data_IF_245176834648
#
_entry.id   IF_245176834648
#
_cell.length_a   1.000
_cell.length_b   1.000
_cell.length_c   1.000
_cell.angle_alpha   90.00
_cell.angle_beta   90.00
_cell.angle_gamma   90.00
#
_symmetry.space_group_name_H-M   'P 1'
#
loop_
_entity.id
_entity.type
_entity.pdbx_description
1 polymer ?
#
# COMPACT_ATOMS: atom_id res chain seq x y z
N UNK A 1 19.99 19.85 -1.32
CA UNK A 1 18.84 20.19 -1.24
C UNK A 1 18.41 21.32 -0.08
N UNK A 2 17.41 22.24 -0.66
CA UNK A 2 17.23 23.62 0.57
C UNK A 2 16.48 23.14 1.49
N UNK A 3 16.94 23.14 2.93
CA UNK A 3 15.96 23.18 4.50
C UNK A 3 14.63 24.19 4.08
N UNK A 4 13.29 23.11 4.51
CA UNK A 4 12.35 24.71 4.86
C UNK A 4 12.00 23.99 6.14
N UNK A 5 11.91 25.06 7.01
CA UNK A 5 11.49 24.99 8.56
C UNK A 5 9.73 25.74 8.88
N UNK A 6 9.26 26.56 7.44
CA UNK A 6 8.27 27.31 7.53
C UNK A 6 6.96 26.19 8.09
N UNK A 7 7.18 24.87 8.03
CA UNK A 7 6.06 23.98 8.58
C UNK A 7 6.46 23.17 9.72
N UNK A 8 7.82 23.13 10.22
CA UNK A 8 8.82 22.43 11.48
C UNK A 8 7.73 22.85 12.71
N UNK A 9 6.95 22.15 13.17
CA UNK A 9 6.57 22.15 14.44
C UNK A 9 8.01 21.24 15.51
N UNK A 10 8.64 21.63 15.63
CA UNK A 10 9.52 20.99 17.16
C UNK A 10 8.98 20.32 18.22
N UNK A 11 8.95 19.82 18.48
CA UNK A 11 8.48 18.67 19.91
C UNK A 11 9.11 19.83 21.05
N UNK A 12 8.44 19.51 22.01
CA UNK A 12 8.65 19.94 23.21
C UNK A 12 10.31 19.72 23.68
N UNK A 13 11.16 20.96 23.63
CA UNK A 13 12.47 20.37 23.59
C UNK A 13 12.68 21.63 24.82
N UNK A 14 14.41 21.99 25.55
CA UNK A 14 14.71 22.52 25.97
C UNK A 14 15.57 24.02 24.95
N UNK A 15 15.58 24.62 25.87
CA UNK A 15 15.91 26.01 24.80
C UNK A 15 17.21 25.65 24.21
N UNK A 16 18.02 24.83 24.49
CA UNK A 16 19.58 24.98 23.67
C UNK A 16 19.23 24.24 22.64
N UNK A 17 18.80 23.29 22.91
CA UNK A 17 18.70 22.62 20.98
C UNK A 17 17.41 22.96 20.27
N UNK A 18 16.86 24.34 20.93
CA UNK A 18 16.11 25.05 20.08
C UNK A 18 16.54 25.97 18.79
N UNK A 19 17.83 26.59 19.83
CA UNK A 19 18.78 27.43 19.47
C UNK A 19 19.50 26.84 18.19
N UNK A 20 20.44 25.37 19.11
CA UNK A 20 21.01 24.87 18.11
C UNK A 20 20.34 24.54 16.45
N UNK A 21 18.94 24.13 16.89
CA UNK A 21 18.49 24.05 14.91
C UNK A 21 17.81 25.25 14.71
N UNK A 22 17.79 26.43 15.01
CA UNK A 22 18.14 27.56 14.61
C UNK A 22 19.24 28.14 14.08
N UNK A 23 20.63 28.05 14.82
CA UNK A 23 21.64 27.96 14.54
C UNK A 23 22.27 27.44 12.56
N UNK A 24 21.66 25.86 13.32
CA UNK A 24 22.17 25.17 12.06
C UNK A 24 21.61 25.76 11.08
N UNK A 25 20.17 25.87 10.93
CA UNK A 25 19.09 26.48 10.05
C UNK A 25 20.02 27.75 9.42
N UNK A 26 20.32 28.73 9.91
CA UNK A 26 20.74 29.83 9.93
C UNK A 26 22.24 29.74 9.16
N UNK A 27 22.74 28.68 9.55
CA UNK A 27 23.98 28.15 8.78
C UNK A 27 23.76 27.98 7.48
N UNK A 28 22.52 27.26 7.02
CA UNK A 28 22.88 27.13 5.28
C UNK A 28 22.04 27.88 4.45
N UNK A 29 21.21 28.82 4.82
CA UNK A 29 20.62 29.75 4.45
C UNK A 29 19.73 29.52 3.03
N UNK A 30 20.48 29.52 2.06
CA UNK A 30 19.55 29.47 0.56
C UNK A 30 20.37 27.70 -0.26
N UNK A 31 21.25 27.69 0.49
CA UNK A 31 22.56 26.80 0.26
C UNK A 31 21.61 25.22 -0.08
N UNK A 32 21.97 24.19 -0.71
CA UNK A 32 21.83 22.97 -1.10
C UNK A 32 22.21 21.92 -0.35
N UNK A 33 22.16 21.96 1.04
CA UNK A 33 22.30 21.10 2.14
C UNK A 33 22.42 19.75 1.78
N UNK A 34 23.80 18.36 2.05
CA UNK A 34 23.88 17.65 1.94
C UNK A 34 23.97 17.18 3.39
N UNK A 35 24.06 15.57 3.21
CA UNK A 35 24.24 15.11 4.96
C UNK A 35 25.92 14.93 5.87
N UNK A 36 26.83 15.10 5.01
CA UNK A 36 28.31 15.84 5.42
C UNK A 36 28.00 16.99 6.33
N UNK A 37 27.53 18.12 5.31
CA UNK A 37 27.09 19.52 6.04
C UNK A 37 26.47 19.26 7.42
N UNK A 38 25.23 18.65 6.83
CA UNK A 38 24.55 18.23 8.30
C UNK A 38 25.26 17.40 9.41
N UNK A 39 26.09 16.56 8.88
CA UNK A 39 26.70 15.94 10.23
C UNK A 39 27.80 16.62 10.56
N UNK A 40 28.26 17.37 10.45
CA UNK A 40 29.61 17.89 10.92
C UNK A 40 28.91 19.49 11.84
N UNK A 41 27.74 20.07 11.15
CA UNK A 41 27.08 21.37 12.26
C UNK A 41 26.80 20.62 13.07
N UNK A 42 25.74 19.54 13.28
CA UNK A 42 25.46 18.62 14.71
C UNK A 42 26.81 18.29 15.74
N UNK A 43 27.79 18.12 15.21
CA UNK A 43 28.61 17.91 15.50
C UNK A 43 29.65 18.71 16.22
N UNK A 44 29.41 19.79 15.59
CA UNK A 44 29.97 21.13 16.26
C UNK A 44 28.91 21.99 17.70
N UNK A 45 27.53 21.76 17.15
CA UNK A 45 26.56 22.50 17.70
C UNK A 45 25.96 22.04 18.60
N UNK A 46 25.81 20.32 18.47
CA UNK A 46 24.40 19.56 18.88
C UNK A 46 25.29 18.67 20.23
N UNK A 47 26.71 18.08 19.77
CA UNK A 47 27.88 17.15 20.57
C UNK A 47 28.22 18.16 21.66
N UNK A 48 28.38 18.95 21.72
CA UNK A 48 28.83 19.96 22.71
C UNK A 48 27.82 20.00 24.09
N UNK A 49 26.87 19.70 24.03
CA UNK A 49 25.46 19.79 24.57
C UNK A 49 25.26 18.32 24.92
N UNK A 50 25.61 17.09 25.08
CA UNK A 50 25.82 16.00 25.39
C UNK A 50 26.68 15.64 26.41
N UNK A 51 26.57 15.24 27.46
CA UNK A 51 27.04 13.64 28.19
C UNK A 51 28.04 13.76 27.51
N UNK A 52 29.33 13.34 28.20
CA UNK A 52 30.78 12.72 27.21
C UNK A 52 30.62 10.92 27.28
N UNK A 53 29.42 10.79 27.77
CA UNK A 53 28.59 8.96 27.82
C UNK A 53 27.97 8.97 26.70
N UNK A 54 27.34 9.79 26.07
CA UNK A 54 26.68 9.72 24.75
C UNK A 54 27.41 10.36 23.78
N UNK A 55 28.77 10.88 23.36
CA UNK A 55 29.31 11.34 22.36
C UNK A 55 29.91 10.34 21.24
N UNK A 56 29.70 8.80 21.59
CA UNK A 56 30.29 8.01 21.31
C UNK A 56 29.23 7.40 19.85
N UNK A 57 27.73 8.12 20.35
CA UNK A 57 26.41 7.74 19.29
C UNK A 57 26.83 8.61 18.00
N UNK A 58 27.75 9.54 18.15
CA UNK A 58 28.03 10.71 17.18
C UNK A 58 29.11 9.55 16.14
N UNK A 59 29.90 8.77 16.42
CA UNK A 59 30.73 8.14 15.87
C UNK A 59 30.47 7.03 14.65
N UNK A 60 29.25 7.95 13.36
CA UNK A 60 29.07 7.05 12.38
C UNK A 60 30.02 6.22 11.96
N UNK A 61 30.16 5.45 11.08
CA UNK A 61 31.10 4.64 10.47
C UNK A 61 30.76 4.83 8.79
N UNK A 62 31.80 4.85 8.01
CA UNK A 62 31.63 5.07 6.67
C UNK A 62 31.20 6.31 6.02
N UNK A 63 31.02 6.58 4.67
CA UNK A 63 30.25 7.65 4.35
C UNK A 63 29.33 8.19 4.76
N UNK A 64 28.94 9.63 4.94
CA UNK A 64 28.07 9.85 5.80
C UNK A 64 26.89 10.15 4.52
N UNK A 65 25.24 9.43 5.16
CA UNK A 65 24.32 9.41 4.31
C UNK A 65 23.13 9.76 4.70
N UNK A 66 22.19 10.34 4.12
CA UNK A 66 20.97 10.37 4.97
C UNK A 66 20.44 9.32 6.15
N UNK A 67 20.70 8.21 5.63
CA UNK A 67 20.27 6.54 6.40
C UNK A 67 21.68 6.50 7.38
N UNK A 68 22.37 7.01 7.19
CA UNK A 68 23.75 7.29 8.47
C UNK A 68 22.82 8.35 9.55
N UNK A 69 22.30 9.30 8.96
CA UNK A 69 21.54 10.40 10.06
C UNK A 69 20.45 9.88 10.68
N UNK A 70 19.62 9.45 10.23
CA UNK A 70 18.60 8.40 10.71
C UNK A 70 18.82 7.52 11.41
N UNK A 71 19.69 6.59 10.86
CA UNK A 71 20.27 5.72 12.06
C UNK A 71 21.02 6.47 13.58
N UNK A 72 21.45 7.69 13.43
CA UNK A 72 21.77 8.49 14.70
C UNK A 72 20.51 8.77 15.26
N UNK A 73 19.66 9.49 14.31
CA UNK A 73 18.20 9.37 15.07
C UNK A 73 17.53 8.10 15.89
N UNK A 74 17.56 7.12 15.31
CA UNK A 74 16.95 6.28 15.92
C UNK A 74 17.63 5.89 17.45
N UNK A 75 18.88 5.76 16.84
CA UNK A 75 20.12 5.35 18.39
C UNK A 75 20.20 6.70 19.46
N UNK A 76 19.99 7.51 19.09
CA UNK A 76 20.06 8.76 20.23
C UNK A 76 18.15 8.66 20.87
N UNK A 77 17.03 8.30 20.06
CA UNK A 77 16.17 8.16 20.67
C UNK A 77 15.88 7.13 21.27
N UNK A 78 16.32 5.52 20.90
CA UNK A 78 16.68 4.24 22.01
C UNK A 78 17.42 4.51 23.19
N UNK A 79 18.17 5.33 22.89
CA UNK A 79 19.44 5.68 24.19
C UNK A 79 18.59 6.29 25.66
N UNK A 80 17.67 7.17 24.94
CA UNK A 80 17.01 8.13 25.69
C UNK A 80 16.27 7.41 26.47
N UNK A 81 15.86 6.05 26.21
CA UNK A 81 14.85 5.28 26.54
C UNK A 81 13.34 6.05 27.22
N UNK A 82 13.33 7.29 26.81
CA UNK A 82 11.82 7.98 27.10
C UNK A 82 12.05 8.97 28.35
N UNK A 83 13.41 8.86 29.03
CA UNK A 83 13.60 9.50 30.41
C UNK A 83 14.21 10.59 29.96
N UNK A 84 15.45 10.12 29.43
CA UNK A 84 16.67 11.24 28.98
C UNK A 84 16.28 12.27 27.89
N UNK A 85 16.07 13.32 28.15
CA UNK A 85 15.33 14.58 27.82
C UNK A 85 16.03 15.42 26.91
N UNK A 86 17.88 14.79 26.62
CA UNK A 86 18.96 15.77 25.99
C UNK A 86 19.06 14.82 25.14
N UNK A 87 19.32 13.71 25.23
CA UNK A 87 18.70 12.53 23.74
C UNK A 87 18.02 12.76 23.07
N UNK A 88 16.41 12.60 24.14
CA UNK A 88 15.43 12.62 23.11
C UNK A 88 15.11 13.99 22.16
N UNK A 89 15.62 15.44 22.99
CA UNK A 89 15.88 16.91 22.14
C UNK A 89 16.84 16.40 20.91
N UNK A 90 18.16 15.39 21.31
CA UNK A 90 19.64 15.66 19.92
C UNK A 90 18.72 14.69 19.13
N UNK A 91 17.31 13.54 19.61
CA UNK A 91 17.02 13.09 18.54
C UNK A 91 16.29 13.51 17.93
N UNK A 92 15.38 14.74 18.42
CA UNK A 92 13.92 15.33 17.60
C UNK A 92 14.90 16.28 16.43
N UNK A 93 16.40 17.03 16.80
CA UNK A 93 16.73 17.84 16.07
C UNK A 93 17.13 17.43 15.11
N UNK A 94 18.03 16.07 15.34
CA UNK A 94 18.62 14.96 14.18
C UNK A 94 17.20 14.95 12.88
N UNK A 95 15.67 14.20 13.89
CA UNK A 95 14.92 14.07 12.98
C UNK A 95 14.41 15.12 12.04
N UNK A 96 14.18 16.25 12.28
CA UNK A 96 13.94 17.57 11.83
C UNK A 96 14.70 17.78 10.80
N UNK A 97 16.00 17.89 10.96
CA UNK A 97 16.74 17.95 9.62
C UNK A 97 16.85 16.70 8.83
N UNK A 98 17.45 15.64 9.24
CA UNK A 98 16.65 14.40 7.95
C UNK A 98 15.23 15.15 7.33
N UNK A 99 14.06 14.90 8.22
CA UNK A 99 12.71 15.43 7.66
C UNK A 99 12.77 16.56 6.42
N UNK A 100 13.62 17.12 7.17
CA UNK A 100 12.86 18.91 6.29
C UNK A 100 14.46 18.97 5.38
N UNK A 101 15.42 18.36 5.07
CA UNK A 101 16.56 18.36 4.40
C UNK A 101 16.16 16.90 3.25
N UNK A 102 15.59 15.99 3.47
CA UNK A 102 15.62 15.13 2.94
C UNK A 102 13.79 15.29 1.82
N UNK A 103 13.90 15.82 0.71
CA UNK A 103 13.16 16.10 -0.46
C UNK A 103 11.80 17.15 0.12
N UNK A 104 11.51 18.13 -0.38
CA UNK A 104 10.39 18.95 -0.40
C UNK A 104 9.39 18.03 0.49
N UNK A 105 8.71 19.18 1.69
CA UNK A 105 7.68 18.67 2.12
C UNK A 105 6.48 18.28 1.65
N UNK A 106 6.08 16.86 1.20
CA UNK A 106 4.73 16.90 0.39
C UNK A 106 3.96 16.30 1.30
N UNK A 107 2.71 16.94 1.19
CA UNK A 107 1.69 16.14 1.24
C UNK A 107 2.03 14.82 0.85
N UNK A 108 1.58 13.62 1.71
CA UNK A 108 1.82 12.31 1.37
C UNK A 108 0.94 11.80 -0.07
N UNK A 109 1.64 11.87 -1.00
CA UNK A 109 1.27 11.75 -2.70
C UNK A 109 1.60 10.00 -2.37
N UNK A 110 -0.26 9.47 -1.74
CA UNK A 110 -0.21 8.17 -2.00
C UNK A 110 -0.09 7.63 -3.85
N UNK A 111 0.60 6.57 -4.03
CA UNK A 111 0.71 6.40 -5.79
C UNK A 111 -0.50 6.24 -6.05
N UNK A 112 -0.69 7.02 -7.51
CA UNK A 112 -1.67 6.73 -7.95
C UNK A 112 -2.86 5.50 -8.46
N UNK A 113 -2.14 4.49 -7.93
CA UNK A 113 -2.52 3.15 -7.67
C UNK A 113 -1.99 2.65 -6.65
N UNK A 114 -2.57 2.78 -5.13
CA UNK A 114 -2.29 2.24 -4.06
C UNK A 114 -2.05 0.55 -4.20
N UNK A 115 -2.80 0.20 -5.08
CA UNK A 115 -2.83 -1.42 -5.47
C UNK A 115 -1.30 -1.85 -6.13
N UNK A 116 -1.03 -1.29 -7.11
CA UNK A 116 0.34 -1.42 -7.41
C UNK A 116 1.48 -0.70 -7.22
N UNK A 117 1.44 0.03 -6.02
CA UNK A 117 2.68 0.18 -5.13
C UNK A 117 2.77 -0.71 -4.24
N UNK A 118 1.40 -1.54 -3.36
CA UNK A 118 1.66 -2.47 -2.43
C UNK A 118 1.92 -3.57 -3.69
N UNK A 119 1.41 -4.25 -4.33
CA UNK A 119 1.69 -5.12 -5.43
C UNK A 119 3.35 -5.07 -5.50
N UNK A 120 4.01 -3.83 -5.54
CA UNK A 120 5.29 -4.03 -6.19
C UNK A 120 5.92 -4.38 -4.69
N UNK A 121 5.87 -3.92 -3.90
CA UNK A 121 6.47 -4.14 -2.23
C UNK A 121 6.31 -5.54 -2.16
N UNK A 122 5.34 -5.75 -2.09
CA UNK A 122 5.48 -7.34 -1.58
C UNK A 122 5.50 -8.72 -3.01
N UNK A 123 6.26 -8.04 -4.08
CA UNK A 123 6.54 -8.83 -5.26
C UNK A 123 8.37 -9.09 -4.92
N UNK A 124 8.47 -7.92 -4.26
CA UNK A 124 9.94 -7.93 -4.17
C UNK A 124 10.37 -8.29 -3.12
N UNK A 125 9.71 -8.39 -2.34
CA UNK A 125 9.95 -9.44 -0.86
C UNK A 125 9.54 -10.82 -0.86
N UNK A 126 8.67 -11.24 -1.90
CA UNK A 126 9.26 -12.77 -2.25
C UNK A 126 9.57 -13.47 -3.48
N UNK A 127 10.52 -11.86 -4.12
CA UNK A 127 11.33 -12.40 -5.60
C UNK A 127 10.69 -12.05 -6.54
N UNK A 128 9.03 -12.09 -6.90
CA UNK A 128 8.46 -12.26 -8.04
C UNK A 128 9.16 -11.34 -9.30
N UNK A 129 8.36 -12.10 -10.54
CA UNK A 129 8.62 -10.56 -11.40
C UNK A 129 8.46 -9.69 -11.74
N UNK A 130 8.54 -8.54 -11.83
CA UNK A 130 7.45 -7.23 -11.75
C UNK A 130 7.72 -6.75 -13.12
N UNK A 131 6.17 -7.65 -14.20
CA UNK A 131 6.29 -6.88 -15.64
C UNK A 131 5.28 -6.14 -15.63
N UNK A 132 5.38 -5.83 -16.88
CA UNK A 132 3.99 -4.06 -16.97
C UNK A 132 3.74 -4.80 -18.53
N UNK A 133 2.85 -5.18 -18.19
CA UNK A 133 2.17 -6.82 -19.18
C UNK A 133 1.43 -5.48 -20.30
N UNK A 134 1.26 -5.88 -21.78
CA UNK A 134 0.70 -5.06 -22.47
C UNK A 134 -0.36 -5.79 -23.43
N UNK A 135 -1.84 -5.20 -23.05
CA UNK A 135 -3.14 -6.05 -23.92
C UNK A 135 -3.64 -5.02 -25.14
N UNK A 136 -3.79 -6.05 -26.14
CA UNK A 136 -4.66 -5.57 -27.53
C UNK A 136 -3.44 -6.03 -28.09
N UNK A 137 -3.86 -6.58 -29.78
CA UNK A 137 -3.48 -6.73 -31.00
C UNK A 137 -2.78 -5.63 -32.17
N UNK A 138 -3.60 -4.58 -31.87
CA UNK A 138 -3.39 -3.65 -32.71
C UNK A 138 -2.88 -2.23 -31.84
N UNK A 139 -3.48 -2.32 -30.97
CA UNK A 139 -3.17 -1.13 -30.06
C UNK A 139 -2.75 -1.80 -28.69
N UNK A 140 -1.49 -2.25 -28.20
CA UNK A 140 -0.68 -2.30 -27.32
C UNK A 140 -1.05 -1.10 -25.71
N UNK A 141 -2.34 -1.26 -25.18
CA UNK A 141 -2.42 -0.82 -24.17
C UNK A 141 -1.79 -1.61 -22.50
N UNK A 142 -1.12 -0.64 -21.57
CA UNK A 142 -0.37 -1.28 -20.81
C UNK A 142 -1.99 -2.34 -19.45
N UNK A 143 -1.40 -3.07 -19.33
CA UNK A 143 -2.47 -3.95 -17.95
C UNK A 143 -3.02 -2.81 -17.34
N UNK A 144 -1.85 -1.88 -16.41
CA UNK A 144 -1.92 -1.47 -15.42
C UNK A 144 -2.46 0.11 -15.19
N UNK A 145 -2.22 0.52 -16.95
CA UNK A 145 -3.25 2.10 -17.11
C UNK A 145 -4.49 1.92 -16.90
N UNK A 146 -4.76 1.58 -15.67
CA UNK A 146 -6.35 1.54 -14.97
C UNK A 146 -7.20 2.71 -15.45
N UNK A 147 -8.46 2.46 -16.07
CA UNK A 147 -9.50 3.33 -15.49
C UNK A 147 -10.12 3.79 -14.39
N UNK A 148 -10.23 4.78 -14.29
CA UNK A 148 -10.75 6.12 -12.77
C UNK A 148 -11.85 5.02 -12.23
N UNK A 149 -12.67 4.66 -13.21
CA UNK A 149 -13.55 3.74 -12.77
C UNK A 149 -14.23 2.53 -12.44
N UNK A 150 -12.62 1.52 -12.76
CA UNK A 150 -12.61 0.47 -12.78
C UNK A 150 -11.62 -0.18 -12.45
N UNK A 151 -11.32 -1.26 -13.48
CA UNK A 151 -9.69 -2.24 -13.21
C UNK A 151 -9.27 -2.75 -14.61
N UNK A 152 -9.76 -2.04 -15.43
CA UNK A 152 -10.03 -1.91 -16.67
C UNK A 152 -9.03 -1.42 -17.36
N UNK A 153 -8.06 -1.67 -18.54
CA UNK A 153 -6.99 -0.41 -18.76
C UNK A 153 -7.73 0.69 -19.39
N UNK A 154 -7.58 1.83 -19.11
CA UNK A 154 -7.96 2.92 -19.71
C UNK A 154 -7.45 3.19 -21.48
N UNK A 155 -8.13 4.17 -22.17
CA UNK A 155 -7.98 4.05 -23.61
C UNK A 155 -7.67 5.62 -23.91
N UNK A 156 -8.87 6.14 -23.48
CA UNK A 156 -8.65 7.63 -23.55
C UNK A 156 -9.30 8.65 -22.22
N UNK A 157 -8.13 10.06 -22.20
CA UNK A 157 -8.53 10.59 -21.09
C UNK A 157 -9.02 9.76 -19.86
N UNK A 158 -8.10 9.31 -19.15
CA UNK A 158 -8.46 8.36 -17.94
C UNK A 158 -9.78 7.42 -17.61
N UNK A 159 -10.09 6.70 -18.83
CA UNK A 159 -11.21 5.95 -18.69
C UNK A 159 -11.11 4.91 -19.76
N UNK A 160 -11.55 3.33 -19.25
CA UNK A 160 -11.74 2.74 -20.45
C UNK A 160 -12.71 2.57 -21.46
N UNK A 161 -12.90 1.99 -22.10
CA UNK A 161 -13.47 1.38 -23.38
C UNK A 161 -15.54 1.44 -23.04
N UNK A 162 -15.38 0.77 -22.00
CA UNK A 162 -17.24 0.42 -21.17
C UNK A 162 -17.37 1.85 -20.70
N UNK A 163 -16.55 2.63 -20.43
CA UNK A 163 -17.07 4.04 -19.50
C UNK A 163 -16.28 5.10 -20.02
N UNK A 164 -16.37 5.05 -21.54
CA UNK A 164 -16.02 6.38 -22.25
C UNK A 164 -17.54 6.84 -22.59
N UNK A 165 -17.45 8.37 -22.80
CA UNK A 165 -19.01 8.88 -23.06
C UNK A 165 -19.43 8.54 -24.51
N UNK A 166 -18.09 8.16 -25.64
CA UNK A 166 -18.21 8.40 -27.27
C UNK A 166 -18.34 6.49 -27.65
N UNK A 167 -19.06 5.63 -26.65
CA UNK A 167 -18.95 4.32 -27.22
C UNK A 167 -20.16 4.08 -28.30
N UNK A 168 -20.59 3.81 -29.33
CA UNK A 168 -21.16 3.18 -29.70
C UNK A 168 -21.44 1.61 -29.76
N UNK A 169 -20.52 1.18 -28.78
CA UNK A 169 -20.26 -0.32 -28.61
C UNK A 169 -21.05 -1.06 -27.60
N UNK A 170 -22.20 -0.76 -27.00
CA UNK A 170 -23.30 -1.24 -26.22
C UNK A 170 -23.70 -2.18 -26.07
N UNK A 171 -22.96 -3.09 -26.82
CA UNK A 171 -23.69 -4.98 -26.68
C UNK A 171 -23.38 -5.58 -25.25
N UNK A 172 -24.38 -5.35 -24.77
CA UNK A 172 -23.95 -5.63 -23.56
C UNK A 172 -23.93 -7.65 -23.21
N UNK A 173 -23.87 -8.39 -24.32
CA UNK A 173 -23.58 -9.10 -24.68
C UNK A 173 -21.75 -9.75 -24.87
N UNK A 174 -21.37 -10.69 -23.44
CA UNK A 174 -20.17 -10.73 -23.36
C UNK A 174 -18.92 -9.62 -23.00
N UNK A 175 -19.25 -8.43 -22.55
CA UNK A 175 -18.71 -7.75 -22.22
C UNK A 175 -18.38 -8.44 -20.64
N UNK A 176 -16.93 -6.99 -19.97
CA UNK A 176 -16.48 -7.49 -18.23
C UNK A 176 -18.06 -6.78 -17.68
N UNK A 177 -17.84 -7.29 -16.31
CA UNK A 177 -18.66 -7.09 -15.31
C UNK A 177 -18.88 -5.78 -14.91
N UNK A 178 -17.79 -5.00 -15.17
CA UNK A 178 -17.90 -3.41 -14.92
C UNK A 178 -18.56 -2.91 -16.14
N UNK A 179 -19.21 -3.15 -17.57
CA UNK A 179 -19.94 -2.72 -18.40
C UNK A 179 -21.54 -2.74 -18.23
N UNK A 180 -22.15 -3.32 -17.01
CA UNK A 180 -23.17 -3.06 -17.07
C UNK A 180 -23.84 -1.92 -16.09
N UNK A 181 -22.68 -1.01 -15.82
CA UNK A 181 -22.50 -0.10 -15.45
C UNK A 181 -22.77 1.19 -16.47
N UNK A 182 -23.52 2.65 -15.80
CA UNK A 182 -23.39 3.67 -17.00
C UNK A 182 -22.36 4.44 -16.17
N UNK A 183 -22.18 5.56 -17.18
CA UNK A 183 -20.87 6.31 -17.33
C UNK A 183 -21.22 7.05 -15.71
N UNK A 184 -22.70 7.62 -15.20
CA UNK A 184 -22.81 8.50 -14.28
C UNK A 184 -22.97 7.41 -12.91
N UNK A 185 -23.70 5.82 -12.81
CA UNK A 185 -23.55 5.13 -11.97
C UNK A 185 -22.20 4.78 -11.84
N UNK A 186 -20.84 4.81 -12.32
CA UNK A 186 -19.33 4.68 -11.89
C UNK A 186 -19.20 5.94 -11.17
N UNK A 187 -19.88 7.27 -12.08
CA UNK A 187 -19.13 8.18 -10.86
C UNK A 187 -19.20 8.58 -9.15
N UNK A 188 -20.92 8.42 -9.47
CA UNK A 188 -21.22 8.11 -8.22
C UNK A 188 -20.40 7.03 -7.18
N UNK A 189 -20.38 5.89 -8.06
CA UNK A 189 -19.41 4.95 -6.96
C UNK A 189 -18.49 4.77 -6.53
N UNK A 190 -17.31 5.73 -7.40
CA UNK A 190 -15.84 6.48 -7.37
C UNK A 190 -15.29 6.39 -5.84
N UNK A 191 -16.37 7.34 -4.90
CA UNK A 191 -15.45 7.64 -3.49
C UNK A 191 -15.76 6.17 -2.87
N UNK A 192 -16.71 5.28 -2.93
CA UNK A 192 -17.20 4.17 -2.31
C UNK A 192 -16.20 3.22 -2.99
N UNK A 193 -15.50 2.88 -4.61
CA UNK A 193 -14.57 1.84 -4.97
C UNK A 193 -13.29 2.47 -4.19
N UNK A 194 -12.86 3.65 -4.40
CA UNK A 194 -11.58 3.85 -3.87
C UNK A 194 -11.84 3.86 -2.38
N UNK A 195 -12.52 3.69 -1.66
CA UNK A 195 -12.84 3.70 -0.10
C UNK A 195 -12.28 2.31 0.39
N UNK A 196 -13.33 1.03 -1.05
CA UNK A 196 -13.01 -0.42 -0.62
C UNK A 196 -11.42 -0.91 -0.81
N UNK A 197 -10.96 0.02 -2.05
CA UNK A 197 -9.85 -0.18 -2.35
C UNK A 197 -8.78 -0.49 -1.24
N UNK A 198 -8.81 0.75 -0.97
CA UNK A 198 -7.89 1.34 -0.08
C UNK A 198 -8.21 0.71 1.16
N UNK A 199 -8.50 -0.32 1.83
CA UNK A 199 -9.17 -0.77 2.93
C UNK A 199 -8.67 -2.15 2.87
N UNK A 200 -8.83 -2.50 1.38
CA UNK A 200 -8.40 -4.31 1.10
C UNK A 200 -7.16 -4.35 1.12
N UNK A 201 -6.48 -3.67 -0.16
CA UNK A 201 -5.31 -3.26 0.01
C UNK A 201 -4.32 -3.10 1.06
N UNK A 202 -4.60 -1.88 2.03
CA UNK A 202 -3.87 -1.81 3.04
C UNK A 202 -4.28 -3.70 4.13
N UNK A 203 -5.42 -3.93 4.07
CA UNK A 203 -5.38 -4.84 5.06
C UNK A 203 -4.51 -5.93 4.36
N UNK A 204 -4.17 -6.18 3.22
CA UNK A 204 -3.70 -7.44 2.86
C UNK A 204 -1.89 -7.26 3.04
N UNK A 205 -1.77 -5.99 2.56
CA UNK A 205 -0.33 -5.81 3.04
C UNK A 205 0.31 -5.42 4.51
N UNK A 206 -0.47 -5.31 5.35
CA UNK A 206 -0.84 -5.58 6.67
C UNK A 206 -0.83 -7.01 7.21
N UNK A 207 -1.51 -7.57 6.79
CA UNK A 207 -1.39 -9.18 6.83
C UNK A 207 -0.21 -9.97 6.22
N UNK A 208 0.11 -9.44 5.02
CA UNK A 208 1.40 -10.13 4.89
C UNK A 208 2.26 -10.09 5.72
N UNK A 209 2.66 -8.36 6.17
CA UNK A 209 3.47 -8.32 6.96
C UNK A 209 3.74 -9.22 8.25
N UNK A 210 2.50 -8.93 8.94
CA UNK A 210 2.24 -9.60 10.44
C UNK A 210 2.65 -11.45 10.02
N UNK A 211 2.38 -11.76 8.80
CA UNK A 211 2.61 -13.20 8.67
C UNK A 211 4.13 -13.42 8.48
N UNK A 212 4.80 -12.05 8.82
CA UNK A 212 6.30 -12.46 8.59
C UNK A 212 6.61 -12.79 7.37
N UNK A 213 5.80 -11.91 5.72
CA UNK A 213 5.76 -12.82 4.62
C UNK A 213 5.57 -13.97 4.33
N UNK A 214 4.96 -14.58 5.19
CA UNK A 214 4.35 -16.30 4.60
C UNK A 214 3.27 -16.31 3.59
N UNK A 215 2.40 -15.16 3.79
CA UNK A 215 1.13 -15.36 3.66
C UNK A 215 1.15 -15.04 2.21
N UNK A 216 0.24 -16.18 1.60
CA UNK A 216 -0.10 -16.23 0.31
C UNK A 216 -1.60 -14.84 -0.42
N UNK A 217 -0.62 -13.65 -0.16
CA UNK A 217 -1.29 -12.21 -1.11
C UNK A 217 -1.48 -12.69 -2.04
N UNK A 218 -0.58 -12.59 -3.32
CA UNK A 218 -0.69 -12.67 -4.79
C UNK A 218 -1.81 -13.51 -4.89
N UNK A 219 -2.20 -13.60 -6.35
CA UNK A 219 -2.88 -14.51 -7.01
C UNK A 219 -1.88 -15.64 -7.34
N UNK A 220 -2.35 -16.99 -7.31
CA UNK A 220 -1.30 -18.28 -7.26
C UNK A 220 -1.43 -18.91 -8.36
N UNK A 221 -0.32 -19.76 -9.08
CA UNK A 221 -0.54 -20.21 -9.49
C UNK A 221 -1.30 -21.93 -9.60
N UNK A 222 -1.19 -21.88 -8.46
CA UNK A 222 -2.48 -22.99 -8.03
C UNK A 222 -3.34 -22.95 -6.67
N UNK A 223 -4.56 -23.35 -6.60
CA UNK A 223 -5.21 -23.12 -5.63
C UNK A 223 -6.16 -22.18 -5.93
N UNK A 224 -6.54 -21.26 -7.13
CA UNK A 224 -6.77 -20.25 -7.55
C UNK A 224 -8.13 -20.41 -6.91
N UNK A 225 -8.96 -21.71 -6.33
CA UNK A 225 -10.76 -21.08 -6.15
C UNK A 225 -10.46 -20.67 -5.05
N UNK A 226 -9.60 -21.55 -3.60
CA UNK A 226 -10.00 -21.17 -2.51
C UNK A 226 -9.43 -20.13 -2.09
N UNK A 227 -8.08 -19.52 -2.77
CA UNK A 227 -7.88 -17.95 -3.12
C UNK A 227 -8.85 -16.88 -2.87
N UNK A 228 -9.28 -17.11 -4.11
CA UNK A 228 -10.56 -15.97 -4.59
C UNK A 228 -11.46 -16.44 -3.70
N UNK A 229 -11.83 -17.24 -3.02
CA UNK A 229 -13.17 -17.32 -1.66
C UNK A 229 -12.52 -16.35 -0.38
N UNK A 230 -11.45 -16.96 0.01
CA UNK A 230 -10.42 -15.94 0.86
C UNK A 230 -10.17 -14.69 0.77
N UNK A 231 -9.83 -14.35 -0.09
CA UNK A 231 -9.38 -12.95 -0.84
C UNK A 231 -10.43 -12.10 -1.44
N UNK A 232 -11.05 -12.51 -2.58
CA UNK A 232 -11.51 -11.50 -3.63
C UNK A 232 -13.48 -13.00 -3.48
N UNK A 233 -13.88 -12.50 -2.05
CA UNK A 233 -15.27 -13.17 -2.41
C UNK A 233 -16.49 -12.77 -3.24
N UNK A 234 -16.46 -11.69 -3.59
CA UNK A 234 -16.95 -10.69 -4.26
C UNK A 234 -16.83 -11.22 -6.06
N UNK A 235 -15.72 -11.73 -6.07
CA UNK A 235 -15.22 -12.12 -7.66
C UNK A 235 -15.28 -13.63 -7.48
N UNK A 236 -15.56 -14.48 -6.66
CA UNK A 236 -15.48 -15.87 -6.58
C UNK A 236 -17.07 -16.05 -6.09
N UNK A 237 -18.42 -15.24 -6.11
CA UNK A 237 -19.67 -15.30 -6.38
C UNK A 237 -19.82 -14.91 -6.98
N UNK A 238 -19.47 -13.72 -8.01
CA UNK A 238 -19.53 -12.96 -10.02
C UNK A 238 -19.09 -14.57 -10.66
N UNK A 239 -18.00 -15.22 -10.28
CA UNK A 239 -17.13 -16.40 -11.08
C UNK A 239 -18.47 -17.50 -11.24
N UNK A 240 -19.28 -17.82 -9.90
CA UNK A 240 -19.90 -19.04 -9.26
C UNK A 240 -21.15 -18.46 -10.01
N UNK A 241 -22.06 -17.41 -10.35
CA UNK A 241 -23.12 -16.49 -10.34
C UNK A 241 -22.77 -17.09 -12.32
N UNK A 242 -21.52 -16.55 -13.18
CA UNK A 242 -21.17 -16.94 -14.70
C UNK A 242 -20.94 -17.89 -14.68
N UNK A 243 -20.02 -18.85 -13.89
CA UNK A 243 -19.86 -20.24 -14.71
C UNK A 243 -21.52 -21.08 -14.40
N UNK A 244 -21.28 -21.67 -15.54
CA UNK A 244 -22.18 -22.88 -15.49
C UNK A 244 -21.32 -24.03 -15.06
N UNK A 245 -22.45 -24.46 -14.68
CA UNK A 245 -21.81 -25.98 -13.28
C UNK A 245 -20.52 -26.60 -14.76
N UNK A 246 -19.72 -26.68 -14.10
CA UNK A 246 -18.94 -27.49 -14.77
C UNK A 246 -17.45 -26.72 -15.73
N UNK A 247 -17.51 -25.67 -15.85
CA UNK A 247 -16.07 -25.70 -15.91
C UNK A 247 -14.63 -25.79 -15.43
N UNK A 248 -13.62 -26.22 -15.78
CA UNK A 248 -12.79 -27.50 -15.23
C UNK A 248 -11.41 -26.73 -15.14
N UNK A 249 -11.74 -25.28 -15.99
CA UNK A 249 -10.15 -24.21 -16.01
C UNK A 249 -10.86 -23.22 -15.17
N UNK A 250 -10.23 -23.06 -13.69
CA UNK A 250 -10.78 -21.26 -12.91
C UNK A 250 -10.15 -20.17 -13.52
N UNK A 251 -8.68 -20.25 -14.01
CA UNK A 251 -8.09 -19.09 -14.91
C UNK A 251 -8.98 -18.22 -15.85
N UNK A 252 -9.24 -18.81 -16.96
CA UNK A 252 -9.86 -18.85 -18.36
C UNK A 252 -11.27 -18.01 -17.91
N UNK A 253 -12.08 -18.81 -17.13
CA UNK A 253 -13.53 -18.26 -16.33
C UNK A 253 -13.48 -16.56 -15.72
N UNK A 254 -12.15 -16.92 -15.07
CA UNK A 254 -11.93 -15.67 -14.30
C UNK A 254 -11.76 -14.50 -14.94
N UNK A 255 -10.88 -14.61 -16.07
CA UNK A 255 -10.74 -13.82 -17.27
C UNK A 255 -11.12 -13.40 -18.06
N UNK A 256 -12.38 -14.42 -18.07
CA UNK A 256 -13.66 -13.89 -19.02
C UNK A 256 -14.58 -13.01 -18.24
N UNK A 257 -14.75 -13.26 -16.58
CA UNK A 257 -15.51 -12.36 -15.78
C UNK A 257 -15.02 -10.96 -15.71
N UNK A 258 -13.41 -10.61 -16.07
CA UNK A 258 -12.54 -9.57 -15.48
C UNK A 258 -12.65 -8.25 -17.27
N UNK A 259 -12.46 -9.40 -18.20
CA UNK A 259 -12.11 -8.96 -19.52
C UNK A 259 -13.23 -8.79 -20.50
N UNK A 260 -14.09 -10.17 -20.67
CA UNK A 260 -15.01 -10.66 -21.82
C UNK A 260 -14.32 -11.43 -22.50
N UNK A 261 -14.52 -10.86 -23.39
CA UNK A 261 -14.03 -11.72 -24.69
C UNK A 261 -12.21 -11.49 -25.03
N UNK A 262 -11.54 -10.29 -24.39
CA UNK A 262 -10.28 -9.72 -24.09
C UNK A 262 -9.45 -10.51 -23.11
N UNK A 263 -10.28 -11.51 -22.66
CA UNK A 263 -9.74 -12.39 -21.59
C UNK A 263 -8.19 -13.02 -22.00
N UNK A 264 -8.67 -13.57 -23.51
CA UNK A 264 -7.77 -14.57 -24.35
C UNK A 264 -6.18 -14.02 -24.19
N UNK A 265 -6.20 -11.90 -24.47
CA UNK A 265 -5.77 -11.24 -24.56
C UNK A 265 -4.15 -11.33 -23.50
N UNK A 266 -5.23 -10.87 -22.40
CA UNK A 266 -4.50 -11.27 -21.14
C UNK A 266 -3.94 -12.05 -20.40
N UNK A 267 -4.58 -13.48 -20.81
CA UNK A 267 -3.63 -14.63 -20.76
C UNK A 267 -2.34 -14.98 -21.35
N UNK A 268 -2.32 -14.14 -22.50
CA UNK A 268 -1.45 -14.03 -23.61
C UNK A 268 -0.21 -13.11 -22.93
N UNK A 269 -0.75 -11.98 -22.65
CA UNK A 269 0.58 -10.63 -22.23
C UNK A 269 0.86 -11.29 -20.96
N UNK A 270 0.48 -12.21 -20.10
CA UNK A 270 0.68 -12.18 -18.56
C UNK A 270 1.80 -13.33 -18.86
N UNK A 271 1.47 -14.23 -19.66
CA UNK A 271 2.69 -15.28 -19.90
C UNK A 271 2.51 -16.33 -19.12
N UNK A 272 1.80 -16.68 -18.36
CA UNK A 272 1.56 -17.79 -17.60
C UNK A 272 2.27 -16.98 -16.07
N UNK A 273 2.14 -15.80 -15.70
CA UNK A 273 2.91 -15.36 -14.47
C UNK A 273 1.65 -14.29 -14.03
N UNK A 274 0.45 -15.67 -13.33
CA UNK A 274 -0.77 -15.15 -12.57
C UNK A 274 -0.81 -14.21 -11.36
N UNK A 275 0.26 -13.90 -10.94
CA UNK A 275 0.31 -12.90 -10.00
C UNK A 275 0.28 -11.40 -10.52
N UNK A 276 0.96 -11.31 -11.25
CA UNK A 276 0.79 -9.83 -12.27
C UNK A 276 -0.87 -9.82 -12.44
N UNK A 277 -2.24 -10.35 -11.94
CA UNK A 277 -3.32 -10.38 -11.70
C UNK A 277 -3.75 -9.73 -10.46
N UNK A 278 -2.95 -9.68 -9.63
CA UNK A 278 -3.12 -9.08 -8.63
C UNK A 278 -3.22 -7.50 -8.37
N UNK A 279 -3.24 -6.91 -8.78
CA UNK A 279 -3.83 -5.58 -8.62
C UNK A 279 -5.03 -4.93 -9.44
N UNK A 280 -5.28 -6.28 -10.80
CA UNK A 280 -6.46 -6.19 -11.26
C UNK A 280 -7.57 -6.79 -10.47
N UNK A 281 -7.29 -7.85 -9.87
CA UNK A 281 -8.38 -8.58 -8.72
C UNK A 281 -8.96 -7.90 -7.63
N UNK A 282 -7.94 -7.39 -7.10
CA UNK A 282 -8.32 -6.38 -6.01
C UNK A 282 -9.28 -4.99 -6.57
N UNK A 283 -8.69 -4.67 -7.57
CA UNK A 283 -10.00 -3.34 -8.27
C UNK A 283 -11.33 -3.76 -8.63
N UNK A 284 -11.22 -5.39 -9.17
CA UNK A 284 -12.21 -5.88 -9.72
C UNK A 284 -13.24 -6.46 -7.66
N UNK A 285 -12.29 -6.68 -6.93
CA UNK A 285 -13.29 -7.04 -5.96
C UNK A 285 -13.79 -6.25 -5.17
N UNK A 286 -12.68 -4.98 -5.07
CA UNK A 286 -13.21 -3.50 -4.36
C UNK A 286 -14.29 -2.97 -5.09
N UNK A 287 -14.42 -3.04 -6.70
CA UNK A 287 -15.84 -2.37 -7.71
C UNK A 287 -16.71 -3.22 -7.50
N UNK A 288 -16.57 -4.80 -6.97
CA UNK A 288 -18.20 -5.35 -6.84
C UNK A 288 -18.73 -5.27 -5.61
N UNK A 289 -17.94 -5.29 -4.31
CA UNK A 289 -17.97 -4.88 -2.90
C UNK A 289 -18.79 -3.48 -3.68
N UNK A 290 -18.07 -2.50 -3.88
CA UNK A 290 -18.84 -1.45 -3.89
C UNK A 290 -20.28 -1.34 -4.88
N UNK A 291 -20.18 -1.58 -5.55
CA UNK A 291 -21.53 -2.39 -6.60
C UNK A 291 -22.83 -3.33 -5.84
N UNK A 292 -22.59 -4.21 -5.13
CA UNK A 292 -23.37 -4.54 -4.10
C UNK A 292 -24.04 -3.49 -3.28
N UNK A 293 -22.93 -2.90 -2.22
CA UNK A 293 -23.26 -1.71 -1.13
C UNK A 293 -24.70 -0.89 -1.94
N UNK A 294 -24.42 -0.82 -2.81
CA UNK A 294 -25.06 0.61 -3.31
C UNK A 294 -26.96 0.32 -3.11
N UNK A 295 -27.11 -0.97 -2.70
CA UNK A 295 -28.69 -1.23 -2.23
C UNK A 295 -28.87 -1.04 -0.74
N UNK A 296 -27.63 -0.85 -0.18
CA UNK A 296 -27.82 -0.77 1.36
C UNK A 296 -27.63 0.68 1.20
N UNK A 297 -27.09 1.43 1.09
CA UNK A 297 -27.33 2.94 1.31
C UNK A 297 -28.41 3.68 0.24
N UNK A 298 -28.16 3.51 -0.52
CA UNK A 298 -29.84 4.11 -0.99
C UNK A 298 -31.23 3.81 0.06
N UNK A 299 -31.33 2.85 1.08
CA UNK A 299 -32.57 2.86 1.65
C UNK A 299 -32.11 3.45 3.09
N UNK A 300 -30.55 3.55 3.23
CA UNK A 300 -30.49 4.58 4.46
C UNK A 300 -30.58 5.63 3.97
N UNK A 301 -30.17 6.30 3.32
CA UNK A 301 -30.09 7.95 2.23
C UNK A 301 -31.78 8.29 2.66
N UNK A 302 -32.45 7.58 2.38
CA UNK A 302 -34.31 7.65 1.75
C UNK A 302 -34.58 7.92 3.36
N UNK A 303 -34.01 6.82 4.10
CA UNK A 303 -34.84 7.22 5.79
C UNK A 303 -34.09 8.27 6.51
N UNK A 304 -32.71 8.86 6.35
CA UNK A 304 -32.47 9.65 6.61
C UNK A 304 -32.88 11.14 6.58
N UNK A 305 -33.00 10.73 4.66
CA UNK A 305 -33.91 12.07 4.21
C UNK A 305 -35.32 12.42 4.59
N UNK A 306 -35.82 11.71 4.96
CA UNK A 306 -37.32 11.32 5.47
C UNK A 306 -37.37 12.11 7.21
N UNK A 307 -36.60 12.08 7.65
CA UNK A 307 -36.18 12.06 9.10
C UNK A 307 -35.67 13.80 9.43
N UNK A 308 -35.00 13.86 8.13
CA UNK A 308 -34.87 15.42 7.68
C UNK A 308 -35.75 16.05 7.44
N UNK A 309 -36.60 15.69 6.74
CA UNK A 309 -38.15 16.30 6.47
C UNK A 309 -39.42 16.56 7.82
N UNK A 310 -39.09 15.57 8.40
CA UNK A 310 -39.71 15.49 9.76
C UNK A 310 -38.95 16.19 11.03
N UNK A 311 -37.88 16.45 10.80
CA UNK A 311 -37.54 17.06 12.03
C UNK A 311 -37.51 18.54 11.40
N UNK A 312 -37.62 18.96 10.85
CA UNK A 312 -37.74 20.44 10.18
C UNK A 312 -38.92 21.60 10.76
N UNK A 313 -39.84 21.00 11.79
CA UNK A 313 -40.82 21.83 12.37
C UNK A 313 -40.85 21.93 13.92
N UNK A 314 -40.20 22.85 14.57
CA UNK A 314 -39.64 22.75 15.78
C UNK A 314 -38.79 24.08 16.21
N UNK A 315 -39.40 24.84 16.26
CA UNK A 315 -38.32 25.96 17.07
C UNK A 315 -38.09 25.55 18.62
N UNK A 316 -36.45 26.33 18.63
CA UNK A 316 -35.77 25.66 19.87
C UNK A 316 -36.80 27.01 21.34
N UNK A 317 -37.05 26.12 22.58
CA UNK A 317 -36.75 27.11 23.59
C UNK A 317 -35.61 26.46 24.55
N UNK A 318 -34.98 27.19 25.23
CA UNK A 318 -34.05 27.24 26.25
C UNK A 318 -34.30 26.31 27.00
N UNK A 319 -33.08 25.49 27.93
CA UNK A 319 -33.04 24.93 28.76
C UNK A 319 -32.29 25.44 30.17
N UNK A 320 -33.50 26.06 31.32
CA UNK A 320 -32.68 26.41 32.79
C UNK A 320 -33.11 24.86 33.45
N UNK A 321 -31.33 24.65 34.11
CA UNK A 321 -30.91 24.19 35.50
C UNK A 321 -32.08 23.31 36.18
N UNK A 322 -31.18 22.88 37.24
CA UNK A 322 -31.35 22.28 38.63
C UNK A 322 -31.81 20.59 38.54
N UNK A 323 -31.34 19.53 39.08
CA UNK A 323 -29.96 19.23 40.32
C UNK A 323 -30.19 17.87 41.26
N UNK A 324 -28.98 17.44 41.37
CA UNK A 324 -29.10 16.73 42.92
C UNK A 324 -30.04 15.31 42.17
N UNK A 325 -29.09 14.05 43.33
CA UNK A 325 -28.17 13.80 44.42
C UNK A 325 -27.54 12.23 44.20
N UNK A 326 -26.93 11.99 45.20
CA UNK A 326 -26.07 11.20 45.66
C UNK A 326 -26.31 9.45 45.09
N UNK A 327 -25.59 8.61 46.03
CA UNK A 327 -24.52 8.67 46.97
C UNK A 327 -23.33 7.39 46.22
N UNK A 328 -21.78 7.23 46.72
CA UNK A 328 -20.84 5.97 46.67
C UNK A 328 -21.05 5.45 47.82
N UNK A 329 -19.84 4.75 48.01
CA UNK A 329 -18.75 4.37 47.49
C UNK A 329 -17.54 3.44 47.72
N UNK A 330 -16.16 2.98 46.90
CA UNK A 330 -15.34 2.70 47.46
C UNK A 330 -15.34 1.05 48.14
N UNK A 331 -14.53 0.20 47.56
CA UNK A 331 -13.63 -0.74 48.42
C UNK A 331 -12.93 -1.53 47.24
N UNK A 332 -11.61 -2.18 46.51
CA UNK A 332 -10.42 -1.88 47.15
C UNK A 332 -9.75 -3.43 47.89
N UNK A 333 -8.69 -3.58 47.17
CA UNK A 333 -7.90 -5.17 47.26
C UNK A 333 -8.51 -6.73 47.46
N UNK A 334 -7.68 -7.58 47.01
CA UNK A 334 -6.04 -7.58 46.34
C UNK A 334 -6.20 -9.35 46.14
N UNK A 335 -5.08 -9.96 45.53
CA UNK A 335 -4.50 -10.83 45.47
C UNK A 335 -5.08 -11.82 44.84
N UNK A 336 -4.00 -12.92 44.33
CA UNK A 336 -2.72 -13.20 43.68
C UNK A 336 -2.64 -14.85 43.49
N UNK A 337 -1.75 -15.26 42.97
CA UNK A 337 -1.25 -16.40 43.28
C UNK A 337 -2.48 -17.63 42.46
N UNK A 338 -1.80 -19.19 42.15
CA UNK A 338 -0.79 -19.44 41.47
C UNK A 338 -1.00 -21.22 41.00
N UNK A 339 -0.45 -22.25 40.27
CA UNK A 339 -0.51 -23.12 40.07
C UNK A 339 -1.29 -24.13 39.09
N UNK A 340 -1.05 -25.06 38.33
CA UNK A 340 -0.53 -25.61 37.98
C UNK A 340 -0.53 -26.85 37.01
N UNK A 341 0.45 -26.74 35.62
CA UNK A 341 0.58 -28.62 35.40
C UNK A 341 -0.52 -29.41 34.67
N UNK A 342 -0.21 -29.60 33.11
CA UNK A 342 -0.23 -31.09 32.93
C UNK A 342 0.58 -30.95 31.36
N UNK A 343 1.55 -31.43 31.11
CA UNK A 343 1.83 -31.95 29.51
C UNK A 343 1.94 -33.12 29.63
N UNK A 344 1.84 -33.38 28.09
CA UNK A 344 2.03 -34.47 27.76
C UNK A 344 2.11 -34.60 25.85
N UNK A 345 2.87 -35.60 24.79
CA UNK A 345 3.71 -34.46 23.68
C UNK A 345 2.70 -35.85 22.38
N UNK A 346 3.17 -35.53 21.53
CA UNK A 346 2.96 -35.95 20.16
C UNK A 346 4.16 -36.31 19.20
N UNK A 347 4.71 -36.89 19.55
CA UNK A 347 5.61 -38.14 18.02
C UNK A 347 5.82 -37.33 16.99
N UNK A 348 7.30 -37.38 16.88
CA UNK A 348 7.49 -37.30 15.15
C UNK A 348 7.83 -38.80 14.94
N UNK A 349 7.24 -38.95 13.62
CA UNK A 349 8.06 -39.76 12.92
C UNK A 349 7.48 -39.72 11.72
N UNK A 350 8.88 -39.59 10.78
CA UNK A 350 9.25 -40.96 9.57
C UNK A 350 10.47 -40.46 8.85
N UNK A 351 11.04 -41.36 8.70
CA UNK A 351 12.52 -41.29 7.75
C UNK A 351 12.32 -41.29 6.07
N UNK A 352 13.36 -41.18 5.85
CA UNK A 352 14.08 -40.30 4.58
C UNK A 352 13.38 -40.69 2.87
N UNK A 353 14.44 -40.12 2.04
CA UNK A 353 14.53 -40.00 1.10
C UNK A 353 15.64 -39.80 -0.10
N UNK A 354 16.47 -40.52 -0.56
CA UNK A 354 17.90 -40.11 -0.84
C UNK A 354 17.90 -39.59 -2.39
N UNK A 355 18.80 -39.12 -3.01
CA UNK A 355 19.44 -39.05 -4.35
C UNK A 355 18.50 -39.21 -5.35
N UNK A 356 19.04 -37.93 -6.13
CA UNK A 356 19.05 -38.30 -7.78
C UNK A 356 19.76 -36.40 -8.54
N UNK A 357 20.91 -36.64 -8.86
CA UNK A 357 21.34 -36.41 -10.22
C UNK A 357 21.03 -35.01 -10.53
N UNK A 358 22.33 -34.22 -10.71
CA UNK A 358 22.14 -33.47 -11.96
C UNK A 358 21.64 -33.66 -13.15
N UNK A 359 21.47 -32.88 -14.34
CA UNK A 359 21.66 -32.56 -15.38
C UNK A 359 22.87 -31.54 -16.23
N UNK A 360 23.55 -32.19 -17.09
CA UNK A 360 24.55 -30.98 -17.66
C UNK A 360 24.01 -30.43 -18.85
N UNK A 361 24.15 -28.76 -18.39
CA UNK A 361 24.11 -28.29 -20.03
C UNK A 361 24.95 -27.78 -20.15
N UNK A 362 24.76 -28.46 -21.92
CA UNK A 362 26.38 -28.29 -22.62
C UNK A 362 25.65 -26.47 -23.53
N UNK A 363 26.86 -25.94 -23.59
CA UNK A 363 27.18 -24.74 -24.46
C UNK A 363 26.77 -24.80 -25.92
N UNK A 364 26.20 -24.11 -26.53
CA UNK A 364 26.40 -24.05 -28.19
C UNK A 364 27.30 -22.40 -27.89
N UNK A 365 28.17 -22.51 -29.44
CA UNK A 365 28.74 -22.29 -30.12
C UNK A 365 28.85 -20.28 -30.69
N UNK A 366 29.72 -19.79 -30.57
CA UNK A 366 30.03 -18.21 -31.41
C UNK A 366 29.10 -18.64 -32.80
N UNK A 367 28.88 -17.33 -33.09
CA UNK A 367 28.63 -17.23 -34.37
C UNK A 367 29.43 -15.64 -34.71
N UNK A 368 30.10 -15.78 -35.85
CA UNK A 368 30.60 -14.50 -36.01
C UNK A 368 29.21 -13.53 -36.76
N UNK A 369 29.50 -12.56 -36.84
CA UNK A 369 28.68 -10.91 -37.74
C UNK A 369 29.44 -11.01 -39.14
N UNK A 370 28.54 -11.16 -40.04
CA UNK A 370 28.80 -11.57 -41.83
C UNK A 370 28.04 -9.68 -42.13
N UNK A 371 29.84 -8.58 -42.26
CA UNK A 371 29.70 -7.91 -43.25
C UNK A 371 28.14 -6.84 -43.87
N UNK A 372 28.47 -5.99 -43.76
CA UNK A 372 28.09 -5.07 -44.29
C UNK A 372 27.52 -4.67 -45.50
N UNK A 373 27.04 -4.16 -46.23
CA UNK A 373 26.75 -3.31 -47.80
C UNK A 373 25.88 -2.03 -47.63
N UNK A 374 26.25 -1.24 -47.56
CA UNK A 374 25.77 0.33 -47.23
C UNK A 374 25.32 0.06 -49.47
N UNK A 375 23.78 1.08 -49.28
CA UNK A 375 23.82 1.13 -51.19
C UNK A 375 23.56 2.82 -50.84
N UNK A 376 24.65 3.76 -50.87
CA UNK A 376 23.87 5.50 -51.38
C UNK A 376 24.06 5.11 -52.87
N UNK A 377 23.13 6.14 -52.52
CA UNK A 377 22.84 6.68 -54.26
C UNK A 377 22.99 8.04 -54.43
N UNK A 378 23.43 7.95 -55.96
CA UNK A 378 23.06 9.71 -56.57
C UNK A 378 25.06 10.26 -56.00
#
# INVERSE_FOLDING_TARGET
MPLYLDDAVPPPMPRAFLDVLLDVYTSFGEEAVNPAMVIALLRDRLLPLLPNVHKSLFDLRGQTSWDSLWILYANLATASGGTDKQLGASAAVVSIFVRHTTRPTREVEFPAHLELASFARMADLLGLPKAHPHVGAEVATPLYEFCRYCWLPQRSRGVCENHSTNTTSRDKKGGPVCAVATHKQVQRLRPVFEKELSRLVSAEEWQFHESEFSLAVMVPPSGLGSWLKERRPALSQQLEAVGRKGEIRLLPALLRVLYGDKGVDVAQAIGGSVHLLTPTTARAEAWLCAWKGRGVGAASDRVQASLRCLAGSRTPLSPTSELSTMHGPLGVLEGAQRSSLTAVPNTVSTVPNSMSKKPEIRRPQAHHPGRIRARGGI
#
